data_IF_666396722165
#
_entry.id   IF_666396722165
#
_cell.length_a   1.000
_cell.length_b   1.000
_cell.length_c   1.000
_cell.angle_alpha   90.00
_cell.angle_beta   90.00
_cell.angle_gamma   90.00
#
_symmetry.space_group_name_H-M   'P 1'
#
loop_
_entity.id
_entity.type
_entity.pdbx_description
1 polymer ?
#
# COMPACT_ATOMS: atom_id res chain seq x y z
N UNK A 1 70.08 -49.05 5.92
CA UNK A 1 68.74 -49.12 6.62
C UNK A 1 67.50 -48.05 6.09
N UNK A 2 66.58 -48.26 5.78
CA UNK A 2 65.22 -47.90 5.79
C UNK A 2 64.70 -47.09 4.71
N UNK A 3 64.03 -47.38 3.83
CA UNK A 3 63.08 -46.86 2.68
C UNK A 3 62.65 -45.20 3.16
N UNK A 4 62.34 -44.86 1.98
CA UNK A 4 60.83 -44.38 2.18
C UNK A 4 60.51 -43.06 1.14
N UNK A 5 59.56 -42.70 -0.10
CA UNK A 5 58.98 -42.84 -0.73
C UNK A 5 58.31 -41.21 -0.39
N UNK A 6 58.29 -40.03 -0.93
CA UNK A 6 57.31 -38.97 -0.95
C UNK A 6 56.62 -38.55 -2.00
N UNK A 7 55.27 -38.88 -1.62
CA UNK A 7 54.08 -38.84 -2.44
C UNK A 7 53.60 -37.96 -3.28
N UNK A 8 52.67 -38.04 -4.03
CA UNK A 8 51.67 -36.80 -4.80
C UNK A 8 50.97 -36.27 -3.47
N UNK A 9 50.61 -34.94 -3.33
CA UNK A 9 49.37 -34.49 -2.77
C UNK A 9 48.63 -33.85 -3.79
N UNK A 10 48.06 -34.55 -3.94
CA UNK A 10 46.53 -33.91 -4.73
C UNK A 10 45.53 -32.99 -3.52
N UNK A 11 45.63 -31.94 -3.92
CA UNK A 11 44.94 -30.73 -3.35
C UNK A 11 43.40 -30.67 -3.46
N UNK A 12 42.34 -31.50 -2.70
CA UNK A 12 41.29 -31.74 -2.88
C UNK A 12 40.76 -30.38 -2.10
N UNK A 13 40.12 -29.19 -3.18
CA UNK A 13 39.60 -28.04 -3.21
C UNK A 13 37.94 -28.55 -2.20
N UNK A 14 37.51 -28.45 -0.94
CA UNK A 14 36.30 -28.15 -0.50
C UNK A 14 35.75 -27.14 -1.16
N UNK A 15 34.40 -26.61 -1.48
CA UNK A 15 33.91 -25.61 -1.59
C UNK A 15 32.73 -25.82 -0.83
N UNK A 16 32.61 -25.26 0.62
CA UNK A 16 31.73 -24.82 1.13
C UNK A 16 30.73 -24.21 0.93
N UNK A 17 29.80 -24.32 -0.34
CA UNK A 17 28.51 -23.55 -0.78
C UNK A 17 27.51 -23.42 0.85
N UNK A 18 28.21 -22.61 1.45
CA UNK A 18 27.07 -21.83 2.28
C UNK A 18 25.66 -20.71 2.05
N UNK A 19 24.59 -22.03 2.40
CA UNK A 19 23.58 -21.44 1.66
C UNK A 19 23.00 -20.81 2.72
N UNK A 20 22.98 -19.12 3.02
CA UNK A 20 22.15 -18.84 3.89
C UNK A 20 20.66 -19.18 3.77
N UNK A 21 20.06 -20.26 4.16
CA UNK A 21 18.97 -20.37 4.22
C UNK A 21 18.47 -18.95 5.39
N UNK A 22 17.34 -18.24 4.49
CA UNK A 22 16.79 -17.47 5.47
C UNK A 22 15.78 -18.00 5.75
N UNK A 23 15.82 -18.33 7.45
CA UNK A 23 14.48 -19.11 7.93
C UNK A 23 13.38 -18.01 8.36
N UNK A 24 12.21 -17.86 7.94
CA UNK A 24 11.33 -16.55 7.67
C UNK A 24 11.21 -16.74 9.67
N UNK A 25 10.79 -15.29 10.14
CA UNK A 25 10.74 -15.37 11.24
C UNK A 25 8.76 -15.71 11.48
N UNK A 26 9.41 -16.98 12.99
CA UNK A 26 8.21 -17.57 13.10
C UNK A 26 7.27 -16.42 14.01
N UNK A 27 5.73 -16.71 13.91
CA UNK A 27 4.42 -15.69 14.57
C UNK A 27 4.86 -15.31 16.14
N UNK A 28 4.89 -14.39 16.05
CA UNK A 28 5.21 -13.84 17.63
C UNK A 28 4.46 -12.87 18.24
N UNK A 29 3.20 -13.64 19.31
CA UNK A 29 2.06 -12.77 20.26
C UNK A 29 2.41 -11.80 20.84
N UNK A 30 2.31 -10.71 21.18
CA UNK A 30 2.29 -9.37 21.88
C UNK A 30 1.20 -9.46 22.76
N UNK A 31 1.35 -9.16 24.04
CA UNK A 31 0.19 -9.13 25.42
C UNK A 31 0.92 -7.84 26.47
N UNK A 32 1.75 -7.31 26.00
CA UNK A 32 2.64 -6.35 26.68
C UNK A 32 3.51 -5.31 25.98
N UNK A 33 3.12 -3.95 26.86
CA UNK A 33 4.11 -2.81 25.69
C UNK A 33 5.55 -3.31 25.07
N UNK A 34 5.56 -3.04 23.97
CA UNK A 34 7.09 -3.86 23.48
C UNK A 34 7.19 -3.21 21.85
N UNK A 35 8.09 -2.95 21.53
CA UNK A 35 8.84 -2.21 20.08
C UNK A 35 9.96 -3.14 19.69
N UNK A 36 10.08 -3.20 18.67
CA UNK A 36 11.31 -3.81 18.23
C UNK A 36 11.31 -3.97 16.47
N UNK A 37 11.98 -4.96 16.13
CA UNK A 37 12.04 -5.74 14.55
C UNK A 37 11.59 -6.89 15.05
N UNK A 38 10.93 -7.25 13.61
CA UNK A 38 10.25 -8.69 13.59
C UNK A 38 10.49 -8.86 11.56
N UNK A 39 11.02 -9.85 10.96
CA UNK A 39 10.92 -9.81 9.65
C UNK A 39 10.89 -8.55 8.40
N UNK A 40 12.41 -7.80 9.29
CA UNK A 40 12.25 -6.78 8.25
C UNK A 40 11.62 -5.34 8.84
N UNK A 41 10.37 -5.16 9.46
CA UNK A 41 9.61 -4.72 9.54
C UNK A 41 9.49 -3.68 11.36
N UNK A 42 9.94 -2.34 11.61
CA UNK A 42 9.79 -2.21 12.96
C UNK A 42 8.26 -2.28 13.67
N UNK A 43 8.23 -2.57 14.36
CA UNK A 43 6.41 -2.59 15.38
C UNK A 43 6.69 -1.97 16.86
N UNK A 44 5.67 -1.73 16.82
CA UNK A 44 4.90 -1.17 18.49
C UNK A 44 3.93 -1.74 18.91
N UNK A 45 3.96 -1.77 20.04
CA UNK A 45 2.69 -1.90 20.61
C UNK A 45 2.81 -1.31 22.11
N UNK A 46 1.44 -1.11 21.93
CA UNK A 46 1.23 0.35 23.21
C UNK A 46 0.12 0.07 24.18
N UNK A 47 -0.31 -0.29 25.26
CA UNK A 47 -1.22 -0.24 26.02
C UNK A 47 -1.65 0.55 27.48
N UNK A 48 -2.57 1.18 27.92
CA UNK A 48 -2.59 1.64 29.35
C UNK A 48 -2.59 0.48 30.16
N UNK A 49 -3.80 -0.28 29.51
CA UNK A 49 -4.79 -1.35 30.75
C UNK A 49 -5.77 -2.15 29.86
N UNK A 50 -6.55 -3.29 30.38
CA UNK A 50 -7.25 -4.23 29.36
C UNK A 50 -6.50 -5.20 28.53
N UNK A 51 -7.04 -5.79 27.57
CA UNK A 51 -6.92 -6.95 27.13
C UNK A 51 -7.16 -6.96 25.72
N UNK A 52 -5.66 -6.11 25.38
CA UNK A 52 -4.87 -6.08 23.96
C UNK A 52 -3.92 -7.02 23.67
N UNK A 53 -4.08 -7.93 22.41
CA UNK A 53 -2.99 -8.05 22.11
C UNK A 53 -2.77 -8.21 20.49
N UNK A 54 -1.59 -8.79 20.11
CA UNK A 54 -0.83 -8.58 18.28
C UNK A 54 0.30 -9.16 18.16
N UNK A 55 -0.39 -9.99 17.19
CA UNK A 55 0.63 -11.25 16.90
C UNK A 55 1.18 -11.05 15.53
N UNK A 56 2.47 -10.74 15.73
CA UNK A 56 3.47 -10.31 14.45
C UNK A 56 3.74 -11.74 13.56
N UNK A 57 3.06 -11.54 12.52
CA UNK A 57 3.18 -12.50 11.31
C UNK A 57 4.61 -12.45 10.21
N UNK A 58 4.59 -13.34 9.21
CA UNK A 58 5.76 -13.14 8.44
C UNK A 58 5.94 -11.38 7.55
N UNK A 59 6.51 -10.92 7.68
CA UNK A 59 6.46 -9.70 6.39
C UNK A 59 6.09 -8.34 7.66
N UNK A 60 5.49 -7.38 6.66
CA UNK A 60 4.59 -6.43 7.32
C UNK A 60 3.41 -6.68 7.65
N UNK A 61 3.09 -8.13 7.92
CA UNK A 61 1.63 -8.74 8.51
C UNK A 61 1.65 -8.64 10.05
N UNK A 62 0.57 -8.53 10.77
CA UNK A 62 0.50 -8.25 12.25
C UNK A 62 -1.19 -8.44 12.23
N UNK A 63 -1.55 -9.43 13.20
CA UNK A 63 -3.03 -9.20 13.72
C UNK A 63 -3.53 -8.81 14.93
N UNK A 64 -4.23 -8.50 15.40
CA UNK A 64 -4.89 -7.67 16.74
C UNK A 64 -5.97 -8.03 16.91
N UNK A 65 -6.25 -8.33 18.77
CA UNK A 65 -7.87 -8.12 18.84
C UNK A 65 -7.62 -7.35 20.28
N UNK A 66 -8.53 -7.16 20.82
CA UNK A 66 -8.90 -6.33 21.53
C UNK A 66 -10.41 -6.53 22.04
N UNK A 67 -10.77 -6.68 23.58
CA UNK A 67 -12.32 -6.56 24.06
C UNK A 67 -12.35 -5.12 24.47
N UNK A 68 -13.76 -5.23 24.72
CA UNK A 68 -14.70 -4.29 25.74
C UNK A 68 -14.09 -3.95 27.06
N UNK A 69 -13.09 -4.31 27.76
CA UNK A 69 -11.96 -4.10 29.10
C UNK A 69 -11.12 -3.57 28.33
N UNK A 70 -10.53 -3.12 26.97
CA UNK A 70 -9.48 -2.00 26.99
C UNK A 70 -9.73 -0.96 26.89
N UNK A 71 -8.98 -0.77 27.53
CA UNK A 71 -9.21 1.02 27.73
C UNK A 71 -8.74 2.02 27.07
N UNK A 72 -7.19 1.80 26.50
CA UNK A 72 -6.43 2.07 25.45
C UNK A 72 -5.33 1.05 24.72
N UNK A 73 -5.21 1.22 23.71
CA UNK A 73 -4.26 0.31 23.26
C UNK A 73 -3.99 1.14 21.25
N UNK A 74 -2.76 1.17 20.87
CA UNK A 74 -2.42 1.38 20.04
C UNK A 74 -0.97 -0.10 18.92
N UNK A 75 -1.31 -0.25 18.02
CA UNK A 75 -0.42 -0.86 17.47
C UNK A 75 -0.17 -0.85 16.45
N UNK A 76 1.14 -1.66 15.43
CA UNK A 76 1.38 -1.84 14.21
C UNK A 76 2.05 -2.25 13.85
N UNK A 77 2.47 -1.99 12.53
CA UNK A 77 4.06 -2.77 11.79
C UNK A 77 4.29 -1.50 10.99
N UNK A 78 5.67 -1.39 10.51
CA UNK A 78 6.42 -0.52 9.45
C UNK A 78 7.41 -0.12 9.72
N UNK A 79 8.05 0.83 9.73
CA UNK A 79 9.36 1.23 9.48
C UNK A 79 10.02 2.12 11.08
N UNK A 80 11.34 2.14 11.14
CA UNK A 80 11.90 3.10 12.05
C UNK A 80 13.05 3.56 11.80
N UNK A 81 13.68 4.68 11.44
CA UNK A 81 13.02 5.95 10.67
C UNK A 81 11.43 5.57 9.81
N UNK A 82 11.40 6.30 9.95
CA UNK A 82 9.80 6.87 9.41
C UNK A 82 10.15 7.10 8.38
N UNK A 83 9.11 8.50 7.60
CA UNK A 83 9.75 9.71 6.74
C UNK A 83 8.57 9.42 5.30
N UNK A 84 8.92 10.06 4.30
CA UNK A 84 8.19 10.30 3.39
C UNK A 84 7.98 8.77 2.73
N UNK A 85 7.37 8.20 1.78
CA UNK A 85 7.55 7.14 1.43
C UNK A 85 6.23 6.56 0.87
N UNK A 86 6.11 5.96 -0.13
CA UNK A 86 4.39 5.31 -0.83
C UNK A 86 4.40 4.37 0.38
N UNK A 87 3.28 3.82 1.28
CA UNK A 87 2.90 2.77 1.68
C UNK A 87 1.39 2.26 1.17
N UNK A 88 1.55 0.41 1.20
CA UNK A 88 0.55 0.14 0.86
C UNK A 88 -0.07 -0.50 2.04
N UNK A 89 -1.28 -1.00 1.89
CA UNK A 89 -1.84 -1.87 3.22
C UNK A 89 -2.76 -2.39 2.67
N UNK A 90 -3.37 -3.58 2.74
CA UNK A 90 -4.54 -4.61 2.82
C UNK A 90 -4.74 -5.64 4.27
N UNK A 91 -5.48 -6.16 4.44
CA UNK A 91 -6.51 -6.75 4.68
C UNK A 91 -7.68 -6.53 5.07
N UNK A 92 -8.07 -7.15 6.93
CA UNK A 92 -9.44 -6.93 7.03
C UNK A 92 -9.36 -5.78 8.58
N UNK A 93 -9.78 -4.71 8.69
CA UNK A 93 -10.30 -4.36 9.54
C UNK A 93 -12.18 -4.70 10.44
N UNK A 94 -11.83 -5.63 10.73
CA UNK A 94 -12.92 -6.52 11.93
C UNK A 94 -13.72 -5.49 13.16
N UNK A 95 -13.66 -4.04 13.00
CA UNK A 95 -14.92 -3.44 13.17
C UNK A 95 -15.78 -2.91 13.24
N UNK A 96 -16.73 -2.15 13.33
CA UNK A 96 -18.03 -1.66 13.10
C UNK A 96 -18.02 -0.15 13.69
N UNK A 97 -19.36 0.61 13.14
CA UNK A 97 -19.38 2.04 13.50
C UNK A 97 -19.71 2.21 14.71
N UNK A 98 -20.21 1.42 15.61
CA UNK A 98 -19.99 1.65 17.15
C UNK A 98 -19.08 1.62 17.92
N UNK A 99 -17.54 1.07 17.34
CA UNK A 99 -16.56 1.31 17.91
C UNK A 99 -15.78 2.34 18.06
N UNK A 100 -15.26 3.00 19.44
CA UNK A 100 -14.63 3.83 18.81
C UNK A 100 -12.71 3.36 18.53
N UNK A 101 -12.35 3.43 17.36
CA UNK A 101 -11.23 2.56 16.68
C UNK A 101 -10.80 3.16 15.39
N UNK A 102 -9.77 2.97 15.03
CA UNK A 102 -8.85 3.98 13.84
C UNK A 102 -7.92 2.69 12.99
N UNK A 103 -8.31 2.85 11.77
CA UNK A 103 -7.22 2.82 11.05
C UNK A 103 -6.31 3.19 10.28
N UNK A 104 -4.81 3.78 11.04
CA UNK A 104 -4.19 4.50 9.95
C UNK A 104 -2.60 4.62 10.46
N UNK A 105 -2.12 5.48 9.06
CA UNK A 105 -0.91 5.65 9.22
C UNK A 105 -0.44 6.64 10.17
N UNK A 106 0.65 6.27 11.17
CA UNK A 106 0.67 6.48 12.69
C UNK A 106 2.18 6.73 12.82
N UNK A 107 2.63 7.80 13.33
CA UNK A 107 3.84 7.64 13.85
C UNK A 107 4.64 9.28 14.34
N UNK A 108 5.96 9.47 15.06
CA UNK A 108 6.02 10.03 15.85
C UNK A 108 7.35 11.18 14.70
N UNK A 109 7.68 12.68 15.46
CA UNK A 109 8.89 13.39 15.21
C UNK A 109 9.39 13.49 16.37
N UNK A 110 10.57 13.86 16.24
CA UNK A 110 11.37 14.92 17.72
C UNK A 110 12.06 16.05 16.86
N UNK A 111 12.16 17.44 18.65
CA UNK A 111 12.49 18.51 17.26
C UNK A 111 11.41 19.02 16.17
N UNK A 112 10.32 19.22 16.28
CA UNK A 112 9.52 19.45 17.30
C UNK A 112 9.07 17.71 17.29
N UNK A 113 8.23 17.53 18.94
CA UNK A 113 7.61 16.69 19.18
C UNK A 113 6.01 16.25 18.57
N UNK A 114 6.23 15.82 17.56
CA UNK A 114 4.35 15.86 17.03
C UNK A 114 4.34 14.04 16.95
N UNK A 115 2.82 14.01 17.43
CA UNK A 115 2.36 12.43 16.69
C UNK A 115 1.76 13.08 15.46
N UNK A 116 1.96 12.11 14.78
CA UNK A 116 0.78 12.21 13.39
C UNK A 116 0.16 11.05 12.96
N UNK A 117 -1.13 11.38 12.29
CA UNK A 117 -1.70 10.38 11.76
C UNK A 117 -2.62 10.69 10.62
N UNK A 118 -2.25 9.83 9.81
CA UNK A 118 -3.00 9.57 7.92
C UNK A 118 -4.43 8.46 8.23
N UNK A 119 -5.44 8.94 8.58
CA UNK A 119 -6.32 8.34 8.92
C UNK A 119 -7.24 7.66 7.81
N UNK A 120 -7.08 6.30 7.30
CA UNK A 120 -7.88 6.22 5.99
C UNK A 120 -8.80 5.56 6.50
N UNK A 121 -9.44 4.99 7.67
CA UNK A 121 -10.67 4.54 8.48
C UNK A 121 -11.00 4.78 10.00
N UNK A 122 -12.01 5.20 10.44
CA UNK A 122 -11.94 5.05 12.03
C UNK A 122 -13.90 4.77 12.18
N UNK A 123 -14.52 4.29 13.25
CA UNK A 123 -15.14 3.25 13.71
C UNK A 123 -16.37 4.83 14.36
N UNK A 124 -16.55 5.12 15.26
CA UNK A 124 -17.84 5.80 15.89
C UNK A 124 -16.78 7.04 16.02
N UNK A 125 -15.66 7.39 16.40
CA UNK A 125 -15.46 8.77 16.36
C UNK A 125 -14.35 8.60 15.81
N UNK A 126 -13.87 10.26 15.55
CA UNK A 126 -13.13 10.71 14.59
C UNK A 126 -12.26 11.26 15.17
N UNK A 127 -10.78 10.74 15.03
CA UNK A 127 -9.63 10.92 16.39
C UNK A 127 -9.12 12.81 16.02
N UNK A 128 -10.00 13.45 15.08
CA UNK A 128 -9.23 14.84 15.06
C UNK A 128 -9.83 15.89 15.31
N UNK A 129 -11.39 15.42 16.15
CA UNK A 129 -12.28 16.00 16.84
C UNK A 129 -12.09 16.67 18.07
N UNK A 130 -10.91 17.05 18.63
CA UNK A 130 -10.08 17.53 19.51
C UNK A 130 -10.92 18.96 20.11
N UNK A 131 -10.84 19.31 21.11
CA UNK A 131 -11.57 20.64 21.36
C UNK A 131 -10.82 21.08 20.89
N UNK A 132 -11.03 23.11 21.00
CA UNK A 132 -9.15 23.89 20.46
C UNK A 132 -9.09 23.50 18.95
N UNK A 133 -9.03 22.19 18.28
CA UNK A 133 -8.29 21.82 17.45
C UNK A 133 -8.51 23.17 15.84
N UNK A 134 -7.44 23.00 14.75
CA UNK A 134 -7.28 24.02 14.06
C UNK A 134 -7.40 23.44 13.07
N UNK A 135 -8.56 24.37 12.07
CA UNK A 135 -8.42 23.29 10.54
C UNK A 135 -7.42 24.01 9.82
N UNK A 136 -6.75 23.35 8.62
CA UNK A 136 -5.93 23.34 7.77
C UNK A 136 -6.31 23.25 6.26
N UNK A 137 -7.38 23.21 6.18
CA UNK A 137 -8.02 22.96 5.03
C UNK A 137 -7.97 21.51 4.47
N UNK A 138 -8.21 20.85 3.06
CA UNK A 138 -8.33 19.83 2.69
C UNK A 138 -7.32 19.72 1.46
N UNK A 139 -7.07 18.56 0.90
CA UNK A 139 -6.39 17.70 -0.27
C UNK A 139 -6.70 16.46 -1.10
N UNK A 140 -6.32 16.60 -2.17
CA UNK A 140 -6.44 15.74 -2.89
C UNK A 140 -5.42 14.39 -2.84
N UNK A 141 -5.47 13.05 -2.34
CA UNK A 141 -3.93 12.19 -2.45
C UNK A 141 -4.48 10.80 -2.71
N UNK A 142 -4.32 9.81 -3.46
CA UNK A 142 -4.70 8.48 -3.52
C UNK A 142 -6.19 8.30 -3.69
N UNK A 143 -6.84 9.11 -4.45
CA UNK A 143 -7.92 8.89 -5.19
C UNK A 143 -9.09 9.65 -3.35
N UNK A 144 -9.01 9.98 -2.82
CA UNK A 144 -9.70 10.94 -2.32
C UNK A 144 -9.23 12.10 -1.58
N UNK A 145 -9.87 12.84 -1.16
CA UNK A 145 -9.66 14.44 0.02
C UNK A 145 -9.29 13.67 1.40
N UNK A 146 -8.20 14.80 2.01
CA UNK A 146 -8.14 14.40 3.31
C UNK A 146 -8.40 15.44 3.65
N UNK A 147 -8.91 15.88 4.93
CA UNK A 147 -9.58 17.15 5.91
C UNK A 147 -8.51 16.52 7.05
N UNK A 148 -7.40 18.63 7.09
CA UNK A 148 -6.52 18.28 7.81
C UNK A 148 -6.53 19.34 8.90
N UNK A 149 -5.77 19.08 10.17
CA UNK A 149 -6.50 19.34 11.70
C UNK A 149 -5.48 19.24 12.16
N UNK A 150 -5.08 19.86 13.03
CA UNK A 150 -3.55 20.10 14.15
C UNK A 150 -4.70 19.87 15.89
N UNK A 151 -4.36 19.08 16.47
CA UNK A 151 -4.67 19.22 18.19
C UNK A 151 -3.44 19.25 18.66
N UNK A 152 -3.88 19.82 19.73
CA UNK A 152 -2.64 20.08 21.03
C UNK A 152 -3.35 19.06 22.25
N UNK A 153 -1.72 18.13 22.70
CA UNK A 153 -1.97 17.26 24.02
C UNK A 153 -1.25 18.21 24.84
N UNK A 154 -1.89 17.85 26.28
CA UNK A 154 -1.27 18.87 27.14
C UNK A 154 -0.83 17.40 28.48
N UNK A 155 -0.06 18.08 28.90
CA UNK A 155 0.43 16.84 30.02
C UNK A 155 0.14 15.28 29.66
N UNK A 156 0.10 14.79 28.71
CA UNK A 156 -0.45 13.57 27.90
C UNK A 156 0.98 12.48 27.78
N UNK A 157 1.02 11.08 27.86
CA UNK A 157 1.68 9.87 27.02
C UNK A 157 2.27 10.32 26.08
N UNK A 158 4.09 10.25 25.55
CA UNK A 158 4.56 10.52 24.46
C UNK A 158 5.59 9.60 24.46
N UNK A 159 6.34 9.05 23.28
CA UNK A 159 7.23 8.40 22.74
C UNK A 159 8.59 9.26 24.10
N UNK A 160 8.96 10.98 24.43
CA UNK A 160 9.47 11.29 25.13
C UNK A 160 9.02 11.19 26.81
N UNK A 161 8.13 10.70 27.39
CA UNK A 161 7.46 10.56 28.41
C UNK A 161 6.26 11.22 28.33
N UNK A 162 5.99 12.14 30.03
CA UNK A 162 4.38 12.57 29.69
C UNK A 162 4.97 14.33 29.29
N UNK A 163 4.55 14.65 28.26
CA UNK A 163 4.45 15.84 27.41
C UNK A 163 3.52 16.56 27.14
N UNK A 164 3.89 17.95 26.66
CA UNK A 164 2.55 18.85 25.80
C UNK A 164 3.20 19.00 24.35
N UNK A 165 2.52 18.18 23.43
CA UNK A 165 2.82 17.91 22.09
C UNK A 165 1.37 18.44 21.22
N UNK A 166 1.96 18.23 19.82
CA UNK A 166 1.10 18.77 18.86
C UNK A 166 0.38 17.64 18.39
N UNK A 167 -0.49 16.89 17.73
CA UNK A 167 -0.74 15.98 16.94
C UNK A 167 -1.55 16.76 15.24
N UNK A 168 -0.66 16.08 14.37
CA UNK A 168 -1.47 16.03 13.19
C UNK A 168 -2.26 15.41 12.49
N UNK A 169 -3.33 15.73 12.07
CA UNK A 169 -3.90 15.04 11.60
C UNK A 169 -4.10 14.82 9.51
N UNK A 170 -4.28 14.38 8.66
CA UNK A 170 -4.71 14.09 7.75
C UNK A 170 -5.88 12.84 7.44
N UNK A 171 -7.19 13.70 8.01
CA UNK A 171 -8.58 11.99 7.82
C UNK A 171 -9.19 12.18 6.34
N UNK A 172 -9.30 10.59 5.79
CA UNK A 172 -9.91 10.71 4.53
C UNK A 172 -11.13 10.79 4.74
N UNK A 173 -11.70 11.83 3.73
CA UNK A 173 -13.24 11.88 3.13
C UNK A 173 -13.38 11.44 2.10
N UNK A 174 -14.67 10.39 1.60
CA UNK A 174 -14.75 9.96 2.69
C UNK A 174 -13.88 8.74 3.61
N UNK A 175 -14.21 8.08 4.65
CA UNK A 175 -13.47 7.54 5.27
C UNK A 175 -13.71 5.59 4.62
N UNK A 176 -13.13 5.19 4.26
CA UNK A 176 -12.84 3.91 4.19
C UNK A 176 -13.80 2.84 5.29
N UNK A 177 -14.48 1.94 4.76
CA UNK A 177 -15.33 1.33 4.99
C UNK A 177 -14.67 -0.12 6.03
N UNK A 178 -15.47 -1.04 6.64
CA UNK A 178 -15.21 -2.29 7.59
C UNK A 178 -15.03 -2.76 6.68
N UNK A 179 -13.77 -4.55 7.55
CA UNK A 179 -14.18 -5.90 7.12
C UNK A 179 -12.63 -6.05 5.77
N UNK A 180 -12.68 -6.49 4.66
CA UNK A 180 -11.72 -6.14 4.05
C UNK A 180 -11.77 -4.62 3.22
N UNK A 181 -10.23 -4.33 3.60
CA UNK A 181 -9.76 -3.22 3.52
C UNK A 181 -8.54 -3.05 2.87
N UNK A 182 -7.97 -2.23 1.61
CA UNK A 182 -6.74 -2.14 1.10
C UNK A 182 -6.67 -0.79 0.58
N UNK A 183 -5.17 -0.15 0.80
CA UNK A 183 -5.20 1.42 0.08
C UNK A 183 -3.80 1.54 -0.43
N UNK A 184 -3.09 2.75 -0.63
CA UNK A 184 -2.02 3.01 -0.84
C UNK A 184 -2.11 4.40 -0.08
N UNK A 185 -1.02 5.06 0.63
CA UNK A 185 -0.64 6.16 0.88
C UNK A 185 0.34 6.65 0.89
N UNK A 186 0.69 7.68 0.05
CA UNK A 186 1.64 8.55 -0.62
C UNK A 186 1.97 9.87 0.67
N UNK A 187 2.62 8.77 1.43
CA UNK A 187 3.06 9.96 3.19
C UNK A 187 3.87 11.16 2.40
N UNK A 188 4.76 11.45 1.25
CA UNK A 188 5.03 12.60 0.96
C UNK A 188 3.71 13.55 0.60
N UNK A 189 3.04 13.14 0.18
CA UNK A 189 1.56 14.05 -0.24
C UNK A 189 1.09 14.95 1.41
N UNK A 190 1.25 14.34 2.17
CA UNK A 190 0.43 14.50 3.52
C UNK A 190 1.41 15.25 4.27
N UNK A 191 2.88 14.95 3.98
CA UNK A 191 4.08 15.56 4.75
C UNK A 191 3.91 17.31 4.11
N UNK A 192 4.10 16.79 2.76
CA UNK A 192 4.24 18.15 2.03
C UNK A 192 3.12 19.18 2.21
N UNK A 193 1.75 18.78 2.25
CA UNK A 193 0.67 19.76 2.70
C UNK A 193 0.81 20.06 3.74
N UNK A 194 1.18 19.24 5.18
CA UNK A 194 1.45 19.99 6.18
C UNK A 194 2.51 21.35 6.67
N UNK A 195 3.30 21.19 5.66
CA UNK A 195 4.38 21.68 5.51
C UNK A 195 4.03 23.19 4.65
N UNK A 196 3.38 23.11 3.57
CA UNK A 196 2.87 24.28 2.71
C UNK A 196 1.26 24.80 3.64
N UNK A 197 1.11 24.61 4.74
CA UNK A 197 0.50 25.06 5.90
C UNK A 197 1.28 25.66 7.27
N UNK A 198 2.58 25.30 7.26
CA UNK A 198 3.49 25.59 8.18
C UNK A 198 3.01 24.80 9.24
N UNK A 199 2.51 23.40 9.45
CA UNK A 199 2.48 22.02 10.12
C UNK A 199 3.99 21.59 9.99
N UNK A 200 5.28 21.61 10.39
CA UNK A 200 6.10 21.62 10.21
C UNK A 200 6.88 20.34 11.22
N UNK A 201 7.04 19.16 10.63
CA UNK A 201 7.57 17.94 10.94
C UNK A 201 9.09 18.33 11.87
N UNK A 202 9.66 17.25 12.80
CA UNK A 202 10.85 17.18 13.04
C UNK A 202 11.65 16.01 12.28
N UNK A 203 12.33 15.36 13.41
CA UNK A 203 13.53 14.16 12.99
C UNK A 203 12.38 13.52 13.01
N UNK A 204 12.37 12.26 11.85
CA UNK A 204 11.24 11.41 11.75
C UNK A 204 11.93 9.98 13.02
N UNK A 205 11.05 9.71 14.03
CA UNK A 205 10.94 8.51 14.71
C UNK A 205 10.37 7.14 13.91
N UNK A 206 9.80 6.36 14.42
CA UNK A 206 9.04 5.42 14.24
C UNK A 206 7.49 5.76 12.83
N UNK A 207 7.13 5.16 12.29
CA UNK A 207 5.87 5.16 11.25
C UNK A 207 5.45 3.72 11.11
N UNK A 208 4.24 3.78 11.55
CA UNK A 208 3.31 1.91 11.32
C UNK A 208 2.14 2.13 10.41
N UNK A 209 1.80 1.65 10.14
CA UNK A 209 0.05 1.21 9.86
C UNK A 209 -0.64 0.53 11.32
N UNK A 210 -1.13 1.42 11.59
CA UNK A 210 -1.34 1.01 13.45
C UNK A 210 -2.98 0.28 13.04
N UNK A 211 -3.62 -0.06 14.04
CA UNK A 211 -4.55 -0.30 14.77
C UNK A 211 -5.21 0.88 15.67
N UNK A 212 -5.87 1.16 16.39
CA UNK A 212 -5.96 1.79 17.26
C UNK A 212 -7.32 1.20 18.44
N UNK A 213 -7.63 1.30 19.15
CA UNK A 213 -9.14 1.26 19.84
C UNK A 213 -8.88 1.57 21.58
N UNK A 214 -10.02 2.52 21.62
CA UNK A 214 -10.44 2.78 22.67
C UNK A 214 -11.69 2.76 23.29
N UNK A 215 -11.79 2.09 24.39
CA UNK A 215 -13.11 1.71 25.28
C UNK A 215 -13.97 0.85 24.12
N UNK A 216 -13.17 -0.10 23.44
CA UNK A 216 -13.94 -0.33 22.22
C UNK A 216 -13.42 -2.23 22.08
N UNK A 217 -14.19 -2.47 21.42
CA UNK A 217 -14.09 -3.93 21.11
C UNK A 217 -13.39 -4.22 19.28
N UNK A 218 -12.35 -5.33 19.26
CA UNK A 218 -12.88 -5.34 17.82
C UNK A 218 -11.09 -6.46 17.59
N UNK A 219 -11.35 -7.15 16.19
CA UNK A 219 -9.58 -7.25 15.61
C UNK A 219 -8.95 -6.88 14.25
N UNK A 220 -8.02 -6.90 13.84
CA UNK A 220 -7.20 -6.43 12.41
C UNK A 220 -6.43 -7.63 12.46
N UNK A 221 -6.64 -7.68 10.50
CA UNK A 221 -5.45 -8.81 10.01
C UNK A 221 -4.86 -7.90 9.27
N UNK A 222 -3.64 -7.00 9.02
CA UNK A 222 -3.37 -5.98 8.31
C UNK A 222 -2.27 -6.09 7.85
N UNK A 223 -1.87 -6.67 6.36
CA UNK A 223 -0.52 -6.41 6.01
C UNK A 223 -0.12 -5.06 5.04
N UNK A 224 1.56 -4.79 5.48
CA UNK A 224 2.13 -3.10 5.46
C UNK A 224 3.00 -3.95 4.74
N UNK A 225 3.38 -2.57 3.36
CA UNK A 225 4.45 -2.56 2.93
C UNK A 225 4.90 -1.19 2.23
N UNK A 226 6.16 -1.25 2.10
CA UNK A 226 6.74 -0.01 1.26
C UNK A 226 6.86 -0.42 -0.11
N UNK A 227 6.23 0.83 -0.73
CA UNK A 227 6.48 0.84 -2.36
C UNK A 227 5.73 1.12 -3.32
N UNK A 228 5.77 1.20 -4.36
CA UNK A 228 4.43 1.47 -4.94
C UNK A 228 3.63 0.36 -5.24
N UNK A 229 2.51 0.28 -4.52
CA UNK A 229 1.54 -0.64 -4.89
C UNK A 229 0.27 -0.72 -5.80
N UNK A 230 -0.41 -1.75 -5.85
CA UNK A 230 -0.23 -3.06 -5.76
C UNK A 230 -1.11 -4.54 -6.62
N UNK A 231 -0.09 -5.45 -6.21
CA UNK A 231 -1.03 -6.54 -6.35
C UNK A 231 -0.17 -7.44 -7.56
N UNK A 232 0.85 -8.51 -6.32
CA UNK A 232 1.32 -9.60 -6.79
C UNK A 232 2.53 -9.47 -7.58
N UNK A 233 3.78 -10.48 -6.78
CA UNK A 233 4.90 -10.23 -7.41
C UNK A 233 6.25 -9.02 -7.70
N UNK A 234 7.65 -10.30 -7.45
CA UNK A 234 8.76 -10.00 -6.51
C UNK A 234 9.10 -8.40 -6.72
N UNK A 235 9.65 -8.13 -5.73
CA UNK A 235 10.19 -6.24 -6.02
C UNK A 235 11.00 -6.13 -7.06
N UNK A 236 10.36 -5.17 -8.30
CA UNK A 236 11.05 -5.07 -9.57
C UNK A 236 12.50 -4.52 -9.71
N UNK A 237 13.64 -4.78 -10.81
CA UNK A 237 14.34 -4.04 -10.60
C UNK A 237 14.58 -2.88 -10.72
N UNK A 238 15.77 -2.35 -10.04
CA UNK A 238 16.18 -0.91 -10.68
C UNK A 238 15.74 0.06 -11.80
N UNK A 239 14.38 0.87 -11.76
CA UNK A 239 14.26 1.52 -13.11
C UNK A 239 12.89 0.97 -13.84
N UNK A 240 12.29 0.05 -12.58
CA UNK A 240 10.91 -0.44 -13.39
C UNK A 240 9.63 0.16 -12.56
N UNK A 241 8.79 0.65 -13.86
CA UNK A 241 7.52 1.75 -13.87
C UNK A 241 6.55 0.20 -13.37
N UNK A 242 5.04 0.98 -12.03
CA UNK A 242 3.77 0.08 -11.97
C UNK A 242 3.03 0.63 -13.04
N UNK A 243 2.25 -0.42 -13.79
CA UNK A 243 1.40 -0.34 -14.61
C UNK A 243 -0.16 -1.05 -14.41
N UNK A 244 -1.18 -0.19 -13.98
CA UNK A 244 -2.07 -0.72 -13.47
C UNK A 244 -3.00 -0.28 -14.90
N UNK A 245 -3.57 -1.52 -15.32
CA UNK A 245 -5.16 -1.17 -16.45
C UNK A 245 -6.47 -1.31 -15.76
N UNK A 246 -7.14 -0.62 -15.57
CA UNK A 246 -8.09 -0.95 -15.28
C UNK A 246 -9.33 -1.53 -16.35
N UNK A 247 -10.00 -2.23 -16.41
CA UNK A 247 -10.76 -3.01 -17.68
C UNK A 247 -11.23 -4.08 -16.96
N UNK A 248 -12.48 -4.29 -17.47
CA UNK A 248 -13.49 -5.46 -18.05
C UNK A 248 -13.79 -6.28 -19.34
N UNK A 249 -14.39 -7.62 -19.18
CA UNK A 249 -14.66 -8.31 -20.24
C UNK A 249 -16.75 -8.09 -19.89
N UNK A 250 -17.05 -8.01 -21.16
CA UNK A 250 -18.35 -8.24 -21.26
C UNK A 250 -18.81 -9.40 -21.23
N UNK A 251 -17.94 -10.72 -21.58
CA UNK A 251 -18.19 -12.20 -21.39
C UNK A 251 -18.07 -12.89 -19.91
N UNK A 252 -16.69 -12.24 -19.94
CA UNK A 252 -15.84 -13.18 -19.51
C UNK A 252 -15.26 -14.09 -19.23
N UNK A 253 -13.54 -14.00 -19.51
CA UNK A 253 -13.13 -15.16 -20.18
C UNK A 253 -11.78 -14.38 -21.27
N UNK A 254 -12.16 -12.89 -21.48
CA UNK A 254 -11.69 -11.89 -22.29
C UNK A 254 -10.36 -11.94 -22.57
N UNK A 255 -8.90 -12.18 -22.99
CA UNK A 255 -7.87 -11.92 -22.39
C UNK A 255 -7.15 -10.35 -23.38
N UNK A 256 -6.54 -9.80 -22.13
CA UNK A 256 -5.40 -8.85 -22.54
C UNK A 256 -4.57 -9.02 -22.22
N UNK A 257 -3.86 -8.29 -23.19
CA UNK A 257 -2.38 -8.14 -23.06
C UNK A 257 -1.19 -6.57 -22.85
N UNK A 258 -0.60 -6.28 -21.68
CA UNK A 258 -0.09 -5.03 -21.52
C UNK A 258 1.35 -5.27 -22.65
N UNK A 259 1.40 -4.38 -23.38
CA UNK A 259 3.16 -4.25 -24.14
C UNK A 259 3.27 -3.13 -24.18
N UNK A 260 5.01 -3.31 -24.02
CA UNK A 260 5.90 -2.16 -24.03
C UNK A 260 6.69 -2.64 -24.93
N UNK A 261 6.78 -1.78 -26.36
CA UNK A 261 7.73 -1.60 -27.86
C UNK A 261 7.74 -3.34 -28.18
N UNK A 262 6.32 -3.53 -28.44
CA UNK A 262 6.22 -4.88 -28.81
C UNK A 262 6.07 -5.94 -27.82
N UNK A 263 7.17 -5.72 -26.61
CA UNK A 263 7.09 -7.16 -25.76
C UNK A 263 6.14 -7.18 -24.71
N UNK A 264 5.53 -8.12 -24.43
CA UNK A 264 4.27 -8.31 -24.05
C UNK A 264 4.96 -8.45 -22.62
N UNK A 265 4.37 -7.67 -21.36
CA UNK A 265 4.85 -7.58 -20.17
C UNK A 265 4.26 -8.13 -19.14
N UNK A 266 2.67 -8.38 -19.86
CA UNK A 266 1.46 -9.46 -18.97
C UNK A 266 0.81 -9.71 -19.51
N UNK A 267 -0.27 -10.73 -19.32
CA UNK A 267 -1.54 -10.89 -20.05
C UNK A 267 -2.41 -11.20 -18.67
N UNK A 268 -3.74 -11.05 -18.81
CA UNK A 268 -4.34 -11.47 -17.86
C UNK A 268 -5.83 -12.07 -18.85
N UNK A 269 -6.88 -12.54 -17.83
CA UNK A 269 -8.01 -12.94 -18.15
C UNK A 269 -9.16 -12.19 -17.76
N UNK A 270 -10.09 -11.09 -18.01
CA UNK A 270 -10.96 -10.06 -17.26
C UNK A 270 -11.90 -10.91 -16.66
N UNK A 271 -13.20 -10.53 -16.19
CA UNK A 271 -13.88 -10.71 -14.96
C UNK A 271 -14.90 -9.46 -15.94
N UNK A 272 -16.43 -9.98 -15.82
CA UNK A 272 -16.96 -9.30 -15.99
C UNK A 272 -18.05 -7.58 -15.46
N UNK A 273 -16.65 -7.88 -14.62
CA UNK A 273 -16.40 -6.74 -13.44
C UNK A 273 -15.29 -5.85 -13.26
N UNK A 274 -15.46 -4.33 -13.51
CA UNK A 274 -14.67 -3.27 -13.78
C UNK A 274 -13.46 -3.88 -12.20
N UNK A 275 -12.00 -4.17 -12.84
CA UNK A 275 -11.16 -4.59 -11.86
C UNK A 275 -9.14 -3.64 -12.27
N UNK A 276 -8.80 -4.05 -11.48
CA UNK A 276 -7.31 -3.59 -11.80
C UNK A 276 -6.39 -4.61 -11.86
N UNK A 277 -5.71 -4.45 -13.10
CA UNK A 277 -4.62 -5.90 -13.90
C UNK A 277 -3.79 -5.10 -13.62
N UNK A 278 -2.38 -5.60 -12.63
CA UNK A 278 -1.12 -4.83 -12.06
C UNK A 278 0.33 -5.75 -13.01
N UNK A 279 0.94 -4.45 -13.49
CA UNK A 279 2.32 -5.41 -13.96
C UNK A 279 3.03 -3.85 -13.58
N UNK A 280 4.78 -4.82 -13.51
CA UNK A 280 5.67 -4.06 -13.47
C UNK A 280 6.50 -4.56 -14.56
N UNK A 281 7.26 -3.26 -15.10
CA UNK A 281 8.41 -3.33 -16.16
C UNK A 281 9.16 -2.40 -16.05
N UNK A 282 10.67 -2.90 -16.17
CA UNK A 282 11.48 -1.44 -16.87
C UNK A 282 11.23 -1.63 -18.30
N UNK A 283 10.97 -1.77 -19.10
CA UNK A 283 10.63 -1.35 -20.15
C UNK A 283 10.18 -0.11 -20.56
N UNK A 284 10.84 0.75 -21.59
CA UNK A 284 10.73 2.05 -22.13
C UNK A 284 10.41 1.98 -23.65
N UNK A 285 9.59 2.84 -23.87
CA UNK A 285 8.82 2.93 -24.82
C UNK A 285 7.14 2.75 -25.50
N UNK A 286 6.51 2.96 -26.92
CA UNK A 286 5.17 2.89 -27.02
C UNK A 286 4.60 1.58 -25.99
N UNK A 287 3.67 2.28 -25.40
CA UNK A 287 2.53 0.96 -24.71
C UNK A 287 1.21 0.61 -24.97
N UNK A 288 0.92 -0.17 -25.33
CA UNK A 288 -0.28 -0.47 -25.46
C UNK A 288 -1.34 -1.66 -24.64
N UNK A 289 -2.53 -1.83 -24.43
CA UNK A 289 -3.34 -2.46 -23.74
C UNK A 289 -3.58 -2.74 -25.30
N UNK A 290 -3.58 -4.50 -25.30
CA UNK A 290 -4.36 -5.20 -26.84
C UNK A 290 -5.19 -6.26 -26.39
N UNK A 291 -6.17 -6.65 -26.46
CA UNK A 291 -7.11 -7.50 -26.47
C UNK A 291 -6.74 -8.56 -27.96
N UNK A 292 -7.01 -9.53 -27.45
CA UNK A 292 -6.20 -10.71 -28.10
C UNK A 292 -7.20 -11.92 -28.06
N UNK A 293 -8.50 -12.42 -27.68
CA UNK A 293 -9.06 -13.49 -28.19
C UNK A 293 -10.63 -12.68 -28.33
N UNK A 294 -11.04 -11.81 -28.94
CA UNK A 294 -11.92 -11.15 -29.34
C UNK A 294 -12.83 -13.33 -30.37
N UNK A 295 -14.25 -12.93 -30.18
CA UNK A 295 -15.39 -14.46 -30.44
C UNK A 295 -16.09 -14.43 -29.56
N UNK A 296 -17.53 -14.16 -30.16
CA UNK A 296 -18.72 -14.10 -29.63
C UNK A 296 -19.42 -13.08 -29.63
N UNK A 297 -19.66 -12.85 -28.64
CA UNK A 297 -19.98 -11.73 -27.36
C UNK A 297 -18.75 -10.78 -26.64
N UNK A 298 -17.65 -11.10 -27.16
CA UNK A 298 -16.43 -10.55 -26.30
C UNK A 298 -15.94 -9.52 -26.46
N UNK A 299 -16.25 -8.37 -26.07
CA UNK A 299 -15.47 -7.26 -25.76
C UNK A 299 -14.78 -6.63 -24.30
N UNK A 300 -14.10 -5.66 -24.89
CA UNK A 300 -13.47 -5.18 -23.58
C UNK A 300 -13.65 -3.82 -23.57
N UNK A 301 -13.59 -3.52 -21.99
CA UNK A 301 -14.02 -1.84 -21.69
C UNK A 301 -12.57 -1.91 -20.99
N UNK A 302 -12.20 -0.94 -21.13
CA UNK A 302 -10.57 -0.63 -21.16
C UNK A 302 -11.06 1.13 -20.15
N UNK A 303 -10.75 1.27 -18.82
CA UNK A 303 -11.07 2.47 -18.48
C UNK A 303 -9.97 3.31 -18.55
N UNK A 304 -8.90 3.04 -17.91
CA UNK A 304 -7.30 3.83 -18.24
C UNK A 304 -6.34 2.72 -17.99
N UNK A 305 -4.64 3.36 -18.22
CA UNK A 305 -4.21 2.57 -17.09
C UNK A 305 -3.41 3.74 -16.52
N UNK A 306 -2.83 2.85 -15.00
CA UNK A 306 -2.11 4.12 -14.50
C UNK A 306 -0.36 3.95 -14.43
N UNK A 307 0.32 5.12 -14.56
CA UNK A 307 1.86 4.65 -14.67
C UNK A 307 2.47 5.21 -13.68
N UNK A 308 2.61 4.10 -12.50
CA UNK A 308 3.49 4.96 -11.63
C UNK A 308 1.76 6.17 -10.53
N UNK A 309 1.16 5.45 -10.83
CA UNK A 309 0.18 6.37 -10.50
C UNK A 309 -0.64 7.90 -11.08
N UNK A 310 0.09 8.20 -12.06
CA UNK A 310 -0.35 9.18 -13.17
C UNK A 310 -1.46 8.71 -14.03
N UNK A 311 -2.70 8.71 -14.07
CA UNK A 311 -3.69 8.26 -15.23
C UNK A 311 -3.26 8.49 -16.41
N UNK A 312 -3.76 7.88 -17.37
CA UNK A 312 -4.21 8.23 -18.65
C UNK A 312 -5.31 7.03 -19.62
N UNK A 313 -6.30 7.95 -19.43
CA UNK A 313 -7.75 7.65 -19.90
C UNK A 313 -7.47 7.30 -21.22
N UNK A 314 -8.97 5.85 -21.71
CA UNK A 314 -8.31 5.72 -23.11
C UNK A 314 -9.55 6.67 -23.82
N UNK A 315 -10.30 7.07 -23.56
CA UNK A 315 -10.89 7.86 -24.31
C UNK A 315 -10.00 9.30 -24.65
N UNK A 316 -9.00 9.61 -24.12
CA UNK A 316 -8.47 10.58 -24.50
C UNK A 316 -7.17 10.06 -25.51
N UNK A 317 -7.04 8.51 -25.44
CA UNK A 317 -6.02 8.16 -26.90
C UNK A 317 -6.78 8.00 -28.11
N UNK A 318 -5.60 8.52 -28.82
CA UNK A 318 -5.96 8.53 -30.53
C UNK A 318 -6.10 7.15 -31.04
N UNK A 319 -5.24 6.50 -30.79
CA UNK A 319 -4.63 5.37 -31.21
C UNK A 319 -5.62 3.98 -31.00
N UNK A 320 -6.71 3.35 -31.45
CA UNK A 320 -7.46 2.29 -30.82
C UNK A 320 -7.69 1.73 -32.17
N UNK A 321 -7.28 0.36 -32.04
CA UNK A 321 -7.48 -0.57 -33.25
C UNK A 321 -8.58 -1.75 -33.33
N UNK A 322 -9.36 -1.47 -31.99
CA UNK A 322 -10.30 -2.91 -31.85
C UNK A 322 -11.62 -2.34 -31.40
N UNK A 323 -12.08 -0.70 -31.61
CA UNK A 323 -13.06 0.16 -31.16
C UNK A 323 -13.62 0.20 -32.40
N UNK A 324 -15.05 -0.70 -32.51
CA UNK A 324 -15.99 -1.07 -33.65
C UNK A 324 -17.09 0.49 -33.70
N UNK A 325 -16.45 1.48 -34.78
CA UNK A 325 -16.85 2.66 -35.14
C UNK A 325 -17.11 2.81 -37.22
N UNK A 326 -17.66 3.61 -37.43
CA UNK A 326 -18.01 3.67 -38.77
C UNK A 326 -18.12 2.22 -39.62
N UNK A 327 -18.32 1.55 -39.27
CA UNK A 327 -18.54 -0.02 -39.76
C UNK A 327 -17.74 -0.90 -39.80
N UNK A 328 -16.66 -0.75 -39.14
CA UNK A 328 -15.27 -0.98 -39.33
C UNK A 328 -14.57 -1.20 -37.78
N UNK A 329 -13.88 -2.32 -37.16
CA UNK A 329 -12.77 -2.33 -36.23
C UNK A 329 -11.46 -1.04 -36.39
N UNK A 330 -11.57 -0.59 -35.42
CA UNK A 330 -10.33 0.34 -35.74
C UNK A 330 -10.99 1.98 -36.55
N UNK A 331 -12.39 1.83 -36.69
CA UNK A 331 -12.75 3.04 -37.51
C UNK A 331 -12.76 4.06 -36.41
N UNK A 332 -13.20 5.73 -37.01
CA UNK A 332 -13.40 6.23 -36.12
C UNK A 332 -11.81 7.10 -35.55
N UNK A 333 -12.07 8.18 -34.74
CA UNK A 333 -10.73 9.01 -34.09
C UNK A 333 -10.16 8.12 -32.91
N UNK A 334 -10.35 6.72 -32.86
CA UNK A 334 -10.03 6.12 -31.79
C UNK A 334 -10.69 6.14 -30.20
N UNK A 335 -11.45 7.29 -29.59
CA UNK A 335 -11.47 7.76 -28.79
C UNK A 335 -12.19 7.43 -27.92
N UNK A 336 -12.55 6.21 -27.19
CA UNK A 336 -12.94 4.80 -27.15
C UNK A 336 -12.27 4.24 -25.72
N UNK A 337 -12.73 3.83 -24.83
CA UNK A 337 -12.54 2.71 -23.79
C UNK A 337 -12.62 1.55 -24.14
N UNK A 338 -13.34 0.91 -25.81
CA UNK A 338 -14.32 -0.28 -25.90
C UNK A 338 -13.15 -0.57 -27.00
N UNK A 339 -12.81 -2.31 -26.81
CA UNK A 339 -12.47 -2.72 -27.75
C UNK A 339 -12.94 -3.82 -28.03
N UNK A 340 -13.83 -3.59 -29.52
CA UNK A 340 -14.93 -4.76 -30.00
C UNK A 340 -14.60 -5.82 -30.42
N UNK A 341 -13.06 -5.49 -31.08
CA UNK A 341 -12.00 -6.40 -32.18
C UNK A 341 -10.88 -6.79 -31.49
N UNK A 342 -10.14 -7.90 -32.13
CA UNK A 342 -8.56 -7.68 -31.58
C UNK A 342 -8.49 -6.66 -31.78
N UNK A 343 -7.49 -5.97 -31.21
CA UNK A 343 -6.71 -4.66 -31.52
C UNK A 343 -6.25 -4.26 -30.57
N UNK A 344 -6.08 -2.80 -30.25
CA UNK A 344 -5.00 -2.32 -29.05
C UNK A 344 -5.73 -0.70 -28.33
N UNK A 345 -5.54 -0.32 -27.66
CA UNK A 345 -5.29 0.85 -27.06
C UNK A 345 -4.19 1.36 -27.01
N UNK A 346 -3.49 2.33 -27.44
CA UNK A 346 -2.07 2.94 -27.15
C UNK A 346 -2.17 3.96 -26.02
N UNK A 347 -0.81 4.29 -25.34
CA UNK A 347 -0.85 5.02 -24.14
C UNK A 347 0.11 6.33 -24.14
N UNK A 348 0.71 5.55 -25.51
CA UNK A 348 1.81 6.62 -25.80
C UNK A 348 3.60 5.73 -24.91
N UNK A 349 4.43 7.10 -24.85
CA UNK A 349 5.74 6.12 -23.76
C UNK A 349 5.72 6.21 -22.90
N UNK A 350 6.19 4.86 -22.02
CA UNK A 350 6.26 4.48 -20.58
C UNK A 350 7.49 5.45 -20.19
#
# INVERSE_FOLDING_TARGET
MKFRSRGILSATALVCATGLLAAGAQAQTLNSNATGTHDGYYYTFWKDSGSASMTLMPGGRYTSQWTSNTNNWVGGKGWNPGGARVVNYSGNYGVNNSQNSYLALYGWTRNPLIEYYIVESYGSYNPASCSGGVDYGSFQSDGATYNVRRCQRVNAPSIDGTQTFYQYFSVRNPKKGFGNISGTINVGNHFNYWASRGLNLGNHFYMVMASEGYQSQGSTDITVSSGSGGGGTNPPPAGSKTIVVRARGTAGGESISLKVNNATVATWTLTTSMANYTATTPASGGSVVEFTNDGGNRDVQVDYISVNGSIRQSEDQTYNTGVYQNGQCGGGNGRSEWLHCNGAIGYGNL
#
